data_IF_080908115320
#
_entry.id   IF_080908115320
#
_cell.length_a   1.000
_cell.length_b   1.000
_cell.length_c   1.000
_cell.angle_alpha   90.00
_cell.angle_beta   90.00
_cell.angle_gamma   90.00
#
_symmetry.space_group_name_H-M   'P 1'
#
loop_
_entity.id
_entity.type
_entity.pdbx_description
1 polymer ?
#
# COMPACT_ATOMS: atom_id res chain seq x y z
N UNK A 1 10.95 25.70 24.13
CA UNK A 1 11.64 25.03 25.20
C UNK A 1 12.68 24.25 24.50
N UNK A 2 14.17 24.39 24.29
CA UNK A 2 14.81 23.17 23.51
C UNK A 2 15.55 22.48 24.69
N UNK A 3 14.94 21.10 24.23
CA UNK A 3 15.07 19.97 25.29
C UNK A 3 16.34 19.66 25.01
N UNK A 4 17.79 19.62 25.65
CA UNK A 4 18.83 19.40 25.32
C UNK A 4 19.11 17.70 25.94
N UNK A 5 18.87 16.63 25.06
CA UNK A 5 18.92 15.49 25.24
C UNK A 5 20.91 15.34 25.24
N UNK A 6 21.09 14.96 26.90
CA UNK A 6 23.06 14.37 27.18
C UNK A 6 22.33 13.27 26.48
N UNK A 7 22.83 13.12 25.21
CA UNK A 7 23.36 11.53 24.56
C UNK A 7 24.34 11.33 25.24
N UNK A 8 24.88 9.63 25.19
CA UNK A 8 25.98 9.02 26.69
C UNK A 8 27.02 9.27 25.77
N UNK A 9 27.15 10.50 25.52
CA UNK A 9 28.33 11.06 24.97
C UNK A 9 29.22 11.60 26.03
N UNK A 10 28.99 12.32 26.58
CA UNK A 10 29.85 13.29 28.00
C UNK A 10 29.84 12.30 29.22
N UNK A 11 30.53 11.08 29.12
CA UNK A 11 31.10 10.74 30.15
C UNK A 11 32.77 10.89 30.66
N UNK A 12 33.10 11.36 31.93
CA UNK A 12 34.58 11.49 31.89
C UNK A 12 35.21 10.85 31.39
N UNK A 13 35.04 9.76 31.44
CA UNK A 13 36.15 8.34 31.07
C UNK A 13 36.18 9.11 29.57
N UNK A 14 34.89 9.52 28.64
CA UNK A 14 35.19 9.89 27.27
C UNK A 14 36.45 11.01 27.22
N UNK A 15 36.21 11.50 27.98
CA UNK A 15 37.17 13.06 27.80
C UNK A 15 38.78 12.45 28.35
N UNK A 16 38.88 11.68 29.39
CA UNK A 16 40.14 11.08 29.82
C UNK A 16 40.53 10.49 28.93
N UNK A 17 40.04 9.23 28.41
CA UNK A 17 40.65 8.36 27.00
C UNK A 17 41.52 10.01 26.16
N UNK A 18 40.61 10.41 25.54
CA UNK A 18 41.07 11.51 24.64
C UNK A 18 42.25 12.26 25.24
N UNK A 19 42.30 12.25 26.25
CA UNK A 19 43.58 13.47 27.01
C UNK A 19 44.81 12.09 26.76
N UNK A 20 44.24 10.91 27.44
CA UNK A 20 45.53 10.38 27.59
C UNK A 20 46.28 9.20 26.44
N UNK A 21 45.09 9.06 25.37
CA UNK A 21 45.15 7.78 24.37
C UNK A 21 45.23 8.90 23.04
N UNK A 22 44.89 9.95 23.12
CA UNK A 22 44.37 10.58 21.66
C UNK A 22 43.81 10.41 20.39
N UNK A 23 42.34 9.23 21.05
CA UNK A 23 41.65 8.63 20.30
C UNK A 23 40.92 9.61 20.03
N UNK A 24 40.38 9.88 18.87
CA UNK A 24 39.15 10.88 18.75
C UNK A 24 37.68 10.58 18.93
N UNK A 25 37.29 11.52 20.16
CA UNK A 25 35.80 11.44 20.63
C UNK A 25 35.20 12.43 19.83
N UNK A 26 34.16 12.17 19.36
CA UNK A 26 32.56 12.99 18.52
C UNK A 26 32.45 13.37 20.02
N UNK A 27 32.54 14.78 19.99
CA UNK A 27 31.74 15.80 20.96
C UNK A 27 30.23 16.40 20.79
N UNK A 28 29.72 16.05 19.28
CA UNK A 28 28.29 16.07 19.46
C UNK A 28 27.64 16.69 20.05
N UNK A 29 27.12 17.71 20.19
CA UNK A 29 25.99 17.95 20.98
C UNK A 29 24.94 18.35 20.17
N UNK A 30 23.94 17.63 19.81
CA UNK A 30 22.65 17.93 18.81
C UNK A 30 21.98 18.66 19.54
N UNK A 31 21.93 20.39 19.16
CA UNK A 31 20.53 20.85 19.72
C UNK A 31 19.81 20.78 18.55
N UNK A 32 18.76 19.47 19.01
CA UNK A 32 17.49 19.32 17.72
C UNK A 32 16.87 20.51 18.67
N UNK A 33 15.86 21.54 16.96
CA UNK A 33 15.89 22.28 16.89
C UNK A 33 13.82 21.99 17.51
N UNK A 34 13.46 22.99 18.33
CA UNK A 34 11.85 22.44 18.86
C UNK A 34 11.66 21.74 17.92
N UNK A 35 11.27 22.45 16.39
CA UNK A 35 10.04 22.06 15.37
C UNK A 35 10.90 20.49 15.36
N UNK A 36 11.94 19.57 15.04
CA UNK A 36 11.92 18.39 15.00
C UNK A 36 11.54 17.87 16.70
N UNK A 37 11.65 18.04 17.50
CA UNK A 37 11.18 17.32 19.12
C UNK A 37 9.85 17.42 18.49
N UNK A 38 8.95 18.18 17.87
CA UNK A 38 7.53 18.42 18.04
C UNK A 38 6.98 17.58 16.98
N UNK A 39 7.99 17.14 15.99
CA UNK A 39 7.55 16.26 14.81
C UNK A 39 7.75 15.28 15.04
N UNK A 40 8.90 14.68 15.77
CA UNK A 40 9.38 13.83 16.34
C UNK A 40 8.18 13.00 17.39
N UNK A 41 7.43 14.12 18.05
CA UNK A 41 6.58 13.92 19.49
C UNK A 41 5.24 13.12 18.55
N UNK A 42 4.74 13.89 17.75
CA UNK A 42 3.76 14.07 16.49
C UNK A 42 3.82 12.89 15.69
N UNK A 43 4.83 12.60 15.15
CA UNK A 43 5.24 11.30 14.89
C UNK A 43 4.69 9.97 15.43
N UNK A 44 5.43 9.83 16.60
CA UNK A 44 5.14 9.41 17.60
C UNK A 44 3.31 8.22 18.28
N UNK A 45 2.77 9.51 18.05
CA UNK A 45 1.40 9.46 18.20
C UNK A 45 0.94 9.32 17.31
N UNK A 46 1.15 9.21 15.85
CA UNK A 46 0.53 8.69 14.77
C UNK A 46 1.01 7.33 14.35
N UNK A 47 2.54 7.45 14.74
CA UNK A 47 2.27 5.54 14.77
C UNK A 47 1.46 4.60 15.76
N UNK A 48 1.58 5.07 16.49
CA UNK A 48 0.54 4.26 18.07
C UNK A 48 -0.63 4.28 17.52
N UNK A 49 -1.37 5.88 17.15
CA UNK A 49 -2.94 5.45 16.34
C UNK A 49 -2.77 4.54 14.89
N UNK A 50 -1.82 4.62 14.21
CA UNK A 50 -2.07 4.05 12.94
C UNK A 50 -1.94 2.30 13.67
N UNK A 51 -1.15 1.80 14.64
CA UNK A 51 -1.45 0.44 14.89
C UNK A 51 -2.43 0.26 15.34
N UNK A 52 -3.16 0.64 15.93
CA UNK A 52 -4.15 0.99 16.85
C UNK A 52 -5.44 0.59 15.52
N UNK A 53 -5.25 1.29 14.63
CA UNK A 53 -6.29 1.33 13.49
C UNK A 53 -6.11 0.28 12.94
N UNK A 54 -5.17 -0.22 12.50
CA UNK A 54 -4.63 -1.37 11.88
C UNK A 54 -4.82 -2.92 12.23
N UNK A 55 -4.84 -2.60 13.47
CA UNK A 55 -5.11 -3.96 14.58
C UNK A 55 -7.34 -3.86 14.77
N UNK A 56 -7.47 -2.85 14.87
CA UNK A 56 -9.45 -2.73 14.51
C UNK A 56 -9.37 -3.49 12.95
N UNK A 57 -8.90 -2.64 12.16
CA UNK A 57 -9.10 -2.85 10.70
C UNK A 57 -9.06 -4.52 10.34
N UNK A 58 -7.64 -5.30 10.67
CA UNK A 58 -7.85 -6.73 10.83
C UNK A 58 -8.98 -7.45 11.71
N UNK A 59 -9.52 -7.39 12.53
CA UNK A 59 -10.54 -7.40 13.31
C UNK A 59 -11.75 -7.23 12.58
N UNK A 60 -11.85 -6.19 11.52
CA UNK A 60 -13.33 -5.93 10.89
C UNK A 60 -13.16 -7.12 10.06
N UNK A 61 -12.25 -6.68 8.71
CA UNK A 61 -12.12 -7.02 7.56
C UNK A 61 -11.17 -8.25 7.41
N UNK A 62 -11.29 -9.53 8.10
CA UNK A 62 -11.15 -10.56 8.08
C UNK A 62 -11.16 -11.04 6.29
N UNK A 63 -9.97 -11.77 6.33
CA UNK A 63 -9.33 -12.39 4.79
C UNK A 63 -8.32 -11.67 4.12
N UNK A 64 -8.38 -11.20 2.62
CA UNK A 64 -7.95 -11.17 1.91
C UNK A 64 -6.56 -9.63 2.60
N UNK A 65 -7.52 -8.53 3.10
CA UNK A 65 -6.69 -7.20 4.10
C UNK A 65 -5.84 -7.54 4.97
N UNK A 66 -6.19 -8.70 5.76
CA UNK A 66 -5.57 -9.36 6.99
C UNK A 66 -4.27 -10.21 6.82
N UNK A 67 -4.71 -10.65 5.28
CA UNK A 67 -3.61 -12.06 5.65
C UNK A 67 -1.99 -11.16 4.71
N UNK A 68 -2.21 -9.73 4.56
CA UNK A 68 -1.13 -9.13 3.47
C UNK A 68 -0.34 -8.76 4.53
N UNK A 69 0.64 -9.96 4.70
CA UNK A 69 1.98 -9.84 5.72
C UNK A 69 2.67 -8.69 5.42
N UNK A 70 2.49 -7.29 5.41
CA UNK A 70 3.12 -5.72 4.76
C UNK A 70 3.70 -5.20 5.59
N UNK A 71 4.57 -4.57 5.84
CA UNK A 71 5.17 -3.53 6.75
C UNK A 71 4.11 -1.69 6.79
N UNK A 72 3.25 -1.72 5.98
CA UNK A 72 1.97 -0.79 5.95
C UNK A 72 1.29 -0.52 5.56
N UNK A 73 0.03 -0.75 6.33
CA UNK A 73 -1.41 -0.65 5.66
C UNK A 73 -1.72 0.89 5.17
N UNK A 74 -2.46 1.12 3.72
CA UNK A 74 -2.64 2.54 3.19
C UNK A 74 -3.44 3.57 4.42
N UNK A 75 -2.63 4.14 4.55
CA UNK A 75 -2.84 5.18 5.99
C UNK A 75 -3.00 6.69 5.14
N UNK A 76 -4.14 7.57 6.45
CA UNK A 76 -4.34 8.89 6.10
C UNK A 76 -3.71 9.36 7.04
N UNK A 77 -3.00 10.53 6.96
CA UNK A 77 -2.46 11.60 8.37
C UNK A 77 -3.42 12.94 7.90
N UNK A 78 -3.88 13.50 8.94
CA UNK A 78 -4.38 14.70 8.82
C UNK A 78 -3.32 16.31 9.43
N UNK A 79 -2.81 17.18 8.69
CA UNK A 79 -2.32 18.13 9.78
C UNK A 79 -3.06 19.32 9.68
N UNK A 80 -3.69 19.69 10.53
CA UNK A 80 -4.21 21.08 10.69
C UNK A 80 -3.55 22.23 11.61
N UNK A 81 -3.46 23.26 10.16
CA UNK A 81 -2.05 24.15 11.19
C UNK A 81 -3.15 25.94 11.03
N UNK A 82 -2.85 26.73 12.13
CA UNK A 82 -3.27 27.87 12.08
C UNK A 82 -2.64 28.76 11.28
N UNK A 83 -1.36 28.51 10.71
CA UNK A 83 -0.21 30.18 11.15
C UNK A 83 0.69 29.56 9.33
N UNK A 84 0.18 28.68 8.71
CA UNK A 84 1.24 28.08 7.76
C UNK A 84 -0.18 28.44 6.47
N UNK A 85 0.62 29.57 5.75
CA UNK A 85 -0.19 29.54 4.21
C UNK A 85 0.24 28.14 3.34
N UNK A 86 -0.81 27.46 2.94
CA UNK A 86 -0.26 26.31 2.26
C UNK A 86 -0.69 26.88 0.69
N UNK A 87 -0.22 27.92 0.15
CA UNK A 87 -0.42 28.47 -0.77
C UNK A 87 0.65 28.07 -1.92
N UNK A 88 0.30 27.98 -3.66
CA UNK A 88 1.57 27.03 -4.37
C UNK A 88 2.36 28.25 -4.22
N UNK A 89 2.56 29.37 -4.31
CA UNK A 89 3.25 30.35 -4.02
C UNK A 89 4.16 30.60 -2.67
N UNK A 90 3.68 30.12 -1.60
CA UNK A 90 4.64 30.13 -0.19
C UNK A 90 5.11 28.95 -0.31
N UNK A 91 4.78 27.65 -0.86
CA UNK A 91 5.12 26.36 -0.47
C UNK A 91 6.61 26.20 -1.94
N UNK A 92 7.09 27.38 -2.50
CA UNK A 92 8.11 27.46 -3.20
C UNK A 92 9.56 27.44 -2.01
N UNK A 93 9.07 27.41 -1.03
CA UNK A 93 10.46 27.33 -0.45
C UNK A 93 10.60 25.81 -0.15
N UNK A 94 11.59 25.24 -0.52
CA UNK A 94 11.96 23.49 -0.49
C UNK A 94 12.00 23.38 1.07
N UNK A 95 12.27 24.27 2.00
CA UNK A 95 11.99 24.25 3.79
C UNK A 95 10.41 23.62 3.96
N UNK A 96 9.42 24.20 3.57
CA UNK A 96 8.43 24.21 4.18
C UNK A 96 7.99 22.99 3.07
N UNK A 97 8.36 22.59 2.23
CA UNK A 97 8.17 21.16 1.22
C UNK A 97 8.37 20.14 2.06
N UNK A 98 9.85 20.13 2.60
CA UNK A 98 10.84 19.10 3.58
C UNK A 98 10.57 19.13 4.89
N UNK A 99 9.69 20.06 5.63
CA UNK A 99 8.90 20.41 6.61
C UNK A 99 8.16 19.22 6.65
N UNK A 100 6.93 19.43 5.66
CA UNK A 100 5.30 19.03 5.61
C UNK A 100 5.96 17.48 5.31
N UNK A 101 6.37 17.25 3.38
CA UNK A 101 6.25 15.79 2.74
C UNK A 101 6.96 15.23 3.42
N UNK A 102 7.83 14.87 4.54
CA UNK A 102 9.06 14.45 4.95
C UNK A 102 9.95 13.80 3.92
N UNK A 103 9.56 13.92 2.38
CA UNK A 103 9.98 13.31 1.24
C UNK A 103 10.07 14.28 0.65
N UNK A 104 10.71 14.60 -0.62
CA UNK A 104 10.34 15.19 -2.02
C UNK A 104 9.69 14.64 -3.24
N UNK A 105 9.65 12.81 -2.67
CA UNK A 105 8.72 11.81 -3.59
C UNK A 105 7.12 12.05 -3.81
N UNK A 106 6.76 13.47 -3.12
CA UNK A 106 4.93 13.57 -3.37
C UNK A 106 4.81 14.55 -3.81
N UNK A 107 3.64 13.83 -4.86
CA UNK A 107 2.69 15.05 -5.66
C UNK A 107 1.76 15.56 -4.57
N UNK A 108 1.50 16.88 -5.29
CA UNK A 108 1.07 17.92 -4.44
C UNK A 108 -0.29 18.29 -5.00
N UNK A 109 -1.57 18.48 -4.56
CA UNK A 109 -2.75 18.64 -4.86
C UNK A 109 -3.35 19.31 -4.23
N UNK A 110 -3.97 20.94 -5.12
CA UNK A 110 -4.72 21.75 -4.15
C UNK A 110 -6.23 21.49 -4.13
N UNK A 111 -6.99 22.09 -3.40
CA UNK A 111 -8.07 21.36 -2.64
C UNK A 111 -9.50 22.53 -3.11
N UNK A 112 -10.12 22.11 -4.28
CA UNK A 112 -10.84 23.20 -4.82
C UNK A 112 -12.03 23.74 -4.06
N UNK A 113 -12.02 25.16 -3.46
CA UNK A 113 -12.33 25.46 -2.23
C UNK A 113 -11.95 25.89 -0.61
N UNK A 114 -10.27 25.20 -0.49
CA UNK A 114 -10.03 25.69 0.34
C UNK A 114 -8.40 25.54 -0.18
N UNK A 115 -8.65 27.25 -0.18
CA UNK A 115 -7.35 27.91 -0.76
C UNK A 115 -5.50 27.70 0.02
N UNK A 116 -5.89 27.15 1.05
CA UNK A 116 -4.41 27.27 1.74
C UNK A 116 -4.63 25.60 2.47
N UNK A 117 -5.05 25.13 1.25
CA UNK A 117 -4.82 23.35 1.88
C UNK A 117 -4.41 22.50 0.55
N UNK A 118 -3.82 21.62 1.08
CA UNK A 118 -3.49 20.40 -0.24
C UNK A 118 -3.66 19.13 0.42
N UNK A 119 -3.42 18.31 -0.39
CA UNK A 119 -2.84 16.87 -0.40
C UNK A 119 -1.97 16.43 -1.21
N UNK A 120 -0.93 15.97 -0.20
CA UNK A 120 0.38 15.13 -0.53
C UNK A 120 -0.06 13.84 -0.86
N UNK A 121 0.25 13.24 -2.07
CA UNK A 121 0.05 11.87 -2.33
C UNK A 121 1.77 11.36 -2.81
N UNK A 122 1.82 10.15 -2.51
CA UNK A 122 2.99 9.64 -2.84
C UNK A 122 3.06 9.38 -4.15
N UNK A 123 4.57 9.69 -5.04
CA UNK A 123 4.46 9.93 -6.19
C UNK A 123 4.84 8.14 -6.75
N UNK A 124 5.54 7.42 -6.11
CA UNK A 124 5.85 6.09 -6.33
C UNK A 124 4.83 4.96 -5.32
N UNK A 125 4.36 3.95 -6.24
CA UNK A 125 3.28 3.16 -6.15
C UNK A 125 3.42 2.41 -4.81
N UNK A 126 4.39 2.17 -4.13
CA UNK A 126 4.83 1.33 -3.11
C UNK A 126 4.56 2.01 -1.64
N UNK A 127 4.42 3.48 -1.76
CA UNK A 127 3.84 4.19 -0.30
C UNK A 127 2.34 4.66 -0.32
N UNK A 128 1.86 4.01 0.67
CA UNK A 128 0.56 3.69 0.44
C UNK A 128 -0.17 5.46 1.47
N UNK A 129 0.86 6.13 2.01
CA UNK A 129 0.61 7.25 3.07
C UNK A 129 0.27 8.51 2.61
N UNK A 130 -0.85 8.89 2.58
CA UNK A 130 -1.20 10.16 2.25
C UNK A 130 -1.21 11.11 3.20
N UNK A 131 -0.94 12.34 2.32
CA UNK A 131 -1.11 13.13 4.21
C UNK A 131 -1.58 14.41 3.54
N UNK A 132 -3.13 15.06 4.33
CA UNK A 132 -3.64 16.55 4.35
C UNK A 132 -3.31 17.22 4.96
N UNK A 133 -2.88 18.13 4.39
CA UNK A 133 -2.98 19.53 5.07
C UNK A 133 -3.50 20.73 5.18
N UNK A 134 -4.45 20.78 5.78
CA UNK A 134 -5.48 22.17 5.94
C UNK A 134 -5.37 23.28 7.14
N UNK A 135 -5.50 23.97 6.20
CA UNK A 135 -5.49 25.63 7.27
C UNK A 135 -6.67 26.02 8.02
N UNK A 136 -6.69 25.89 9.28
CA UNK A 136 -8.24 26.17 10.01
C UNK A 136 -9.36 26.97 9.67
N UNK A 137 -8.51 27.99 9.28
CA UNK A 137 -9.25 29.42 8.41
C UNK A 137 -10.36 28.10 7.14
N UNK A 138 -9.70 27.53 6.55
CA UNK A 138 -10.44 27.47 5.04
C UNK A 138 -11.05 26.48 5.30
N UNK A 139 -11.69 25.11 6.64
CA UNK A 139 -12.41 24.25 6.67
C UNK A 139 -13.33 24.78 7.19
N UNK A 140 -13.14 25.68 8.48
CA UNK A 140 -14.51 26.19 9.18
C UNK A 140 -14.72 27.95 8.47
N UNK A 141 -14.91 28.45 7.52
CA UNK A 141 -15.97 28.87 6.82
C UNK A 141 -16.47 29.76 7.35
N UNK A 142 -17.27 29.68 8.42
CA UNK A 142 -18.62 29.73 8.54
C UNK A 142 -19.00 30.39 10.41
N UNK A 143 -17.98 29.21 11.20
CA UNK A 143 -18.67 29.62 12.20
C UNK A 143 -17.13 30.54 13.41
N UNK A 144 -17.20 31.49 13.68
CA UNK A 144 -16.59 32.53 14.70
C UNK A 144 -16.91 31.97 16.29
N UNK A 145 -17.60 30.60 16.32
CA UNK A 145 -17.97 30.03 18.10
C UNK A 145 -16.35 29.86 18.31
N UNK A 146 -16.94 30.52 19.84
CA UNK A 146 -16.04 30.65 21.09
C UNK A 146 -15.04 29.11 21.61
N UNK A 147 -16.40 28.22 20.88
CA UNK A 147 -16.50 27.04 21.40
C UNK A 147 -15.32 26.38 20.91
N UNK A 148 -14.27 25.68 21.10
CA UNK A 148 -13.21 25.51 20.62
C UNK A 148 -13.11 23.71 20.42
N UNK A 149 -14.56 23.06 21.06
CA UNK A 149 -14.62 21.31 20.92
C UNK A 149 -15.48 21.33 19.81
N UNK A 150 -16.96 22.07 19.85
CA UNK A 150 -17.77 22.20 19.03
C UNK A 150 -17.09 22.23 17.41
N UNK A 151 -15.96 23.51 17.21
CA UNK A 151 -15.32 23.56 16.19
C UNK A 151 -15.25 22.49 15.66
N UNK A 152 -14.05 21.94 16.61
CA UNK A 152 -12.88 20.40 16.06
C UNK A 152 -14.01 19.59 15.63
N UNK A 153 -15.23 19.41 15.79
CA UNK A 153 -16.53 18.27 15.71
C UNK A 153 -16.61 18.64 14.22
N UNK A 154 -17.23 19.82 14.13
CA UNK A 154 -17.12 20.22 12.47
C UNK A 154 -16.26 20.35 11.57
N UNK A 155 -14.79 20.37 12.05
CA UNK A 155 -13.72 20.25 11.03
C UNK A 155 -13.64 19.20 11.15
N UNK A 156 -13.89 18.26 12.41
CA UNK A 156 -14.00 16.64 11.65
C UNK A 156 -14.23 15.87 11.14
N UNK A 157 -15.73 16.44 10.72
CA UNK A 157 -17.07 16.17 10.28
C UNK A 157 -16.60 16.77 8.74
N UNK A 158 -16.83 17.88 8.50
CA UNK A 158 -16.92 18.47 6.81
C UNK A 158 -15.00 17.59 6.14
N UNK A 159 -13.90 17.48 6.85
CA UNK A 159 -13.25 16.83 6.45
C UNK A 159 -13.18 15.44 6.26
N UNK A 160 -13.83 14.60 7.39
CA UNK A 160 -14.30 12.92 7.03
C UNK A 160 -15.05 12.81 6.11
N UNK A 161 -16.04 13.85 5.61
CA UNK A 161 -16.98 13.92 4.89
C UNK A 161 -16.02 13.76 3.05
N UNK A 162 -15.24 14.87 3.46
CA UNK A 162 -13.81 14.69 2.23
C UNK A 162 -13.48 14.09 1.92
N UNK A 163 -12.69 13.68 3.07
CA UNK A 163 -11.25 12.70 3.07
C UNK A 163 -11.44 11.50 2.63
N UNK A 164 -12.78 11.00 3.61
CA UNK A 164 -13.42 9.44 3.35
C UNK A 164 -12.89 8.82 1.45
N UNK A 165 -14.14 9.82 0.98
CA UNK A 165 -14.08 9.58 0.02
C UNK A 165 -12.41 10.13 -1.54
N UNK A 166 -11.34 10.84 -0.71
CA UNK A 166 -10.10 10.13 -1.22
C UNK A 166 -9.40 9.28 -1.20
N UNK A 167 -9.68 9.01 0.25
CA UNK A 167 -8.86 7.71 1.18
C UNK A 167 -9.64 6.44 0.52
N UNK A 168 -11.21 6.12 0.20
CA UNK A 168 -11.78 5.24 -0.34
C UNK A 168 -11.15 5.15 -1.83
N UNK A 169 -11.42 5.66 -2.61
CA UNK A 169 -10.41 6.03 -4.07
C UNK A 169 -9.03 5.50 -4.06
N UNK A 170 -8.42 5.93 -3.60
CA UNK A 170 -6.73 5.60 -3.48
C UNK A 170 -6.58 4.25 -2.50
N UNK A 171 -7.54 3.52 -1.33
CA UNK A 171 -7.24 2.34 -0.84
C UNK A 171 -7.74 1.16 -1.64
N UNK A 172 -8.70 2.02 -2.68
CA UNK A 172 -8.98 1.25 -4.15
C UNK A 172 -7.80 0.48 -4.89
N UNK A 173 -7.25 1.94 -5.38
CA UNK A 173 -5.93 1.58 -6.20
C UNK A 173 -4.62 0.99 -5.68
N UNK A 174 -4.73 1.11 -4.29
CA UNK A 174 -3.97 0.40 -3.79
C UNK A 174 -4.03 -1.23 -3.61
N UNK A 175 -5.38 -1.49 -3.48
CA UNK A 175 -5.93 -3.11 -3.70
C UNK A 175 -5.36 -3.33 -4.88
N UNK A 176 -5.66 -2.76 -6.16
CA UNK A 176 -5.51 -3.08 -7.28
C UNK A 176 -4.04 -3.72 -7.82
N UNK A 177 -3.00 -2.40 -7.33
CA UNK A 177 -1.85 -2.69 -7.31
C UNK A 177 -1.55 -4.12 -6.69
N UNK A 178 -2.11 -4.40 -5.36
CA UNK A 178 -1.99 -4.96 -4.62
C UNK A 178 -2.18 -6.46 -5.72
N UNK A 179 -3.30 -6.60 -5.85
CA UNK A 179 -3.92 -7.79 -6.75
C UNK A 179 -2.82 -8.21 -8.20
N UNK A 180 -2.36 -7.22 -8.54
CA UNK A 180 -1.42 -7.06 -10.18
C UNK A 180 -0.26 -7.90 -9.23
N UNK A 181 0.51 -7.42 -8.38
CA UNK A 181 1.43 -7.86 -7.65
C UNK A 181 1.88 -9.44 -6.72
N UNK A 182 0.40 -9.75 -6.48
CA UNK A 182 0.47 -11.60 -6.50
C UNK A 182 -0.01 -11.87 -7.33
N UNK A 183 -0.64 -11.34 -8.23
CA UNK A 183 -0.60 -12.24 -9.42
C UNK A 183 0.52 -12.49 -10.44
N UNK A 184 1.37 -11.17 -10.42
CA UNK A 184 2.71 -11.49 -11.17
C UNK A 184 3.65 -12.50 -10.35
N UNK A 185 3.75 -12.09 -9.05
CA UNK A 185 4.29 -13.79 -8.13
C UNK A 185 4.06 -14.93 -8.57
N UNK A 186 2.48 -14.80 -8.72
CA UNK A 186 2.56 -16.53 -8.79
C UNK A 186 2.66 -17.14 -10.16
N UNK A 187 2.19 -15.52 -10.94
CA UNK A 187 3.11 -16.15 -12.55
C UNK A 187 4.52 -16.39 -12.31
N UNK A 188 5.08 -16.00 -11.82
CA UNK A 188 6.81 -16.35 -11.67
C UNK A 188 7.13 -17.44 -10.86
N UNK A 189 6.21 -17.64 -10.24
CA UNK A 189 6.28 -19.24 -9.19
C UNK A 189 5.76 -19.90 -10.43
N UNK A 190 4.79 -20.15 -11.35
CA UNK A 190 4.34 -21.00 -12.28
C UNK A 190 5.38 -21.18 -13.30
N UNK A 191 6.18 -19.99 -13.74
CA UNK A 191 7.11 -20.09 -14.73
C UNK A 191 8.68 -20.55 -14.45
N UNK A 192 9.14 -20.68 -13.19
CA UNK A 192 10.37 -21.37 -12.95
C UNK A 192 10.52 -22.48 -13.25
N UNK A 193 10.90 -22.60 -14.20
CA UNK A 193 11.04 -24.35 -14.51
C UNK A 193 12.31 -25.14 -13.74
N UNK A 194 13.35 -24.41 -13.36
CA UNK A 194 13.85 -25.31 -12.51
C UNK A 194 13.83 -26.24 -11.14
N UNK A 195 12.60 -25.48 -10.96
CA UNK A 195 11.60 -25.99 -8.94
C UNK A 195 10.23 -26.12 -9.27
N UNK A 196 9.65 -26.46 -10.97
CA UNK A 196 8.41 -26.92 -11.19
C UNK A 196 7.96 -27.99 -10.46
N UNK A 197 7.47 -28.71 -9.57
CA UNK A 197 7.12 -29.77 -8.79
C UNK A 197 5.14 -29.76 -9.59
N UNK A 198 4.97 -30.42 -10.23
CA UNK A 198 3.52 -30.23 -10.93
C UNK A 198 2.46 -30.28 -10.22
N UNK A 199 2.42 -31.23 -9.07
CA UNK A 199 1.77 -32.13 -8.57
C UNK A 199 1.37 -30.58 -7.14
N UNK A 200 2.16 -30.31 -6.58
CA UNK A 200 2.48 -29.47 -5.99
C UNK A 200 2.11 -28.16 -5.60
N UNK A 201 2.57 -27.56 -6.94
CA UNK A 201 2.72 -26.56 -7.41
C UNK A 201 0.93 -26.17 -7.93
N UNK A 202 0.07 -27.16 -8.36
CA UNK A 202 -1.20 -27.25 -9.24
C UNK A 202 -2.10 -27.25 -7.43
N UNK A 203 -1.62 -27.61 -6.46
CA UNK A 203 -2.58 -27.83 -5.17
C UNK A 203 -2.18 -27.00 -4.38
N UNK A 204 -0.88 -25.92 -4.75
CA UNK A 204 -1.02 -24.37 -3.80
C UNK A 204 -1.78 -23.33 -5.22
N UNK A 205 -1.60 -23.54 -6.24
CA UNK A 205 -2.45 -23.10 -7.45
C UNK A 205 -3.79 -22.82 -7.42
N UNK A 206 -4.41 -24.24 -6.92
CA UNK A 206 -6.18 -25.06 -6.85
C UNK A 206 -6.73 -23.86 -5.41
N UNK A 207 -5.63 -23.88 -4.80
CA UNK A 207 -5.76 -23.38 -3.47
C UNK A 207 -6.05 -21.35 -3.71
N UNK A 208 -5.08 -20.79 -4.17
CA UNK A 208 -4.73 -19.90 -4.71
C UNK A 208 -6.26 -19.08 -5.18
N UNK A 209 -6.82 -20.39 -6.85
CA UNK A 209 -7.98 -20.08 -7.78
C UNK A 209 -8.75 -19.43 -7.17
N UNK A 210 -9.50 -20.83 -6.08
CA UNK A 210 -10.86 -21.40 -5.07
C UNK A 210 -10.80 -19.82 -4.31
N UNK A 211 -9.78 -19.30 -3.85
CA UNK A 211 -9.87 -18.21 -3.02
C UNK A 211 -9.45 -16.91 -3.26
N UNK A 212 -8.26 -16.41 -4.33
CA UNK A 212 -8.43 -15.24 -4.46
C UNK A 212 -8.45 -14.72 -5.86
N UNK A 213 -8.53 -15.82 -7.20
CA UNK A 213 -8.61 -15.01 -8.49
C UNK A 213 -10.22 -15.05 -8.64
N UNK A 214 -11.17 -16.01 -8.11
CA UNK A 214 -12.13 -15.37 -8.15
C UNK A 214 -12.57 -13.89 -7.67
N UNK A 215 -12.19 -13.35 -6.25
CA UNK A 215 -12.28 -12.29 -5.35
C UNK A 215 -11.55 -11.32 -6.59
N UNK A 216 -10.07 -11.38 -7.07
CA UNK A 216 -9.69 -10.31 -7.99
C UNK A 216 -10.30 -10.19 -8.87
N UNK A 217 -11.10 -11.32 -9.62
CA UNK A 217 -11.82 -11.11 -11.20
C UNK A 217 -12.92 -10.14 -10.44
N UNK A 218 -13.81 -10.32 -9.48
CA UNK A 218 -14.97 -9.99 -9.16
C UNK A 218 -15.11 -8.14 -8.87
N UNK A 219 -13.83 -8.28 -8.24
CA UNK A 219 -13.92 -6.52 -7.94
C UNK A 219 -13.26 -5.93 -9.15
N UNK A 220 -12.28 -6.51 -9.72
CA UNK A 220 -11.79 -5.96 -11.24
C UNK A 220 -12.37 -5.91 -12.06
N UNK A 221 -13.57 -7.20 -12.09
CA UNK A 221 -14.55 -6.67 -13.07
C UNK A 221 -15.76 -5.20 -12.59
N UNK A 222 -15.76 -5.12 -11.80
CA UNK A 222 -16.76 -4.12 -11.24
C UNK A 222 -16.17 -2.92 -11.50
N UNK A 223 -14.86 -2.79 -11.15
CA UNK A 223 -14.08 -1.30 -11.35
C UNK A 223 -13.53 -1.11 -13.04
N UNK A 224 -13.83 -2.47 -13.31
CA UNK A 224 -13.62 -2.31 -15.45
C UNK A 224 -15.24 -1.45 -15.84
N UNK A 225 -16.32 -2.57 -15.58
CA UNK A 225 -17.64 -2.12 -15.79
C UNK A 225 -17.81 -0.84 -15.13
N UNK A 226 -17.35 0.04 -14.24
CA UNK A 226 -17.59 1.28 -13.81
C UNK A 226 -17.68 1.79 -15.09
N UNK A 227 -18.61 2.27 -15.75
CA UNK A 227 -18.95 3.48 -17.00
C UNK A 227 -18.00 4.59 -16.11
N UNK A 228 -17.42 5.50 -16.83
CA UNK A 228 -16.62 6.22 -15.94
C UNK A 228 -17.43 7.47 -15.36
N UNK A 229 -18.98 7.12 -16.09
CA UNK A 229 -19.75 8.30 -15.61
C UNK A 229 -20.89 8.08 -14.36
N UNK A 230 -21.30 6.66 -13.78
CA UNK A 230 -22.10 6.31 -12.91
C UNK A 230 -21.71 6.22 -11.25
N UNK A 231 -20.40 6.00 -11.51
CA UNK A 231 -20.05 5.79 -9.76
C UNK A 231 -20.61 6.61 -8.89
N UNK A 232 -21.05 6.46 -8.20
CA UNK A 232 -20.95 7.72 -6.80
C UNK A 232 -20.39 7.72 -6.29
N UNK A 233 -19.01 6.83 -6.04
CA UNK A 233 -17.89 7.14 -5.20
C UNK A 233 -17.04 8.07 -6.39
N UNK A 234 -17.52 8.22 -7.56
CA UNK A 234 -15.90 9.22 -8.19
C UNK A 234 -16.93 10.19 -8.91
N UNK A 235 -18.42 10.19 -8.86
CA UNK A 235 -19.04 12.01 -8.53
C UNK A 235 -18.83 12.62 -7.86
N UNK A 236 -18.63 11.78 -6.22
CA UNK A 236 -18.29 13.07 -5.08
C UNK A 236 -16.81 13.04 -4.46
N UNK A 237 -15.88 12.86 -5.47
CA UNK A 237 -14.57 12.84 -5.21
C UNK A 237 -14.49 14.47 -5.16
N UNK A 238 -13.57 15.21 -4.29
CA UNK A 238 -13.51 16.84 -4.91
C UNK A 238 -12.78 17.02 -5.64
N UNK A 239 -12.95 18.05 -5.99
CA UNK A 239 -12.01 18.98 -6.96
C UNK A 239 -10.63 19.20 -6.28
N UNK A 240 -9.50 18.30 -7.13
CA UNK A 240 -8.23 19.02 -6.81
C UNK A 240 -7.31 19.10 -7.71
N UNK A 241 -6.50 19.98 -7.93
CA UNK A 241 -5.69 20.16 -9.31
C UNK A 241 -4.39 20.09 -8.48
N UNK A 242 -3.10 19.01 -9.50
CA UNK A 242 -2.25 19.03 -9.41
C UNK A 242 -1.25 19.68 -10.02
N UNK A 243 -1.11 20.93 -8.36
CA UNK A 243 0.52 21.10 -8.65
C UNK A 243 1.74 20.72 -9.35
N UNK A 244 2.20 21.41 -10.17
CA UNK A 244 3.64 21.47 -10.99
C UNK A 244 4.70 21.59 -10.30
N UNK A 245 6.14 21.02 -10.66
CA UNK A 245 6.84 21.55 -9.91
C UNK A 245 7.63 22.89 -9.70
N UNK A 246 7.02 23.84 -9.84
CA UNK A 246 7.15 24.92 -10.16
C UNK A 246 5.87 25.76 -9.02
N UNK A 247 4.70 24.67 -9.24
CA UNK A 247 3.26 25.22 -8.14
C UNK A 247 2.18 25.64 -9.08
N UNK A 248 2.83 26.06 -10.22
CA UNK A 248 1.71 26.08 -11.79
C UNK A 248 0.38 24.87 -11.49
N UNK A 249 -0.56 25.48 -11.84
CA UNK A 249 -1.52 24.16 -11.99
C UNK A 249 -1.36 23.50 -13.44
N UNK A 250 -1.77 22.05 -13.11
CA UNK A 250 -0.88 21.46 -14.35
C UNK A 250 -1.97 20.80 -14.77
N UNK A 251 -3.48 21.33 -14.60
CA UNK A 251 -4.94 21.03 -15.50
C UNK A 251 -5.14 19.69 -15.19
N UNK A 252 -4.25 18.79 -15.26
CA UNK A 252 -4.56 17.68 -14.06
C UNK A 252 -5.67 17.29 -13.08
N UNK A 253 -6.92 16.86 -12.89
CA UNK A 253 -7.93 16.67 -11.89
C UNK A 253 -7.47 15.35 -11.12
N UNK A 254 -7.19 15.40 -9.90
CA UNK A 254 -6.91 14.19 -8.94
C UNK A 254 -8.16 13.24 -9.25
N UNK A 255 -9.39 13.79 -9.64
CA UNK A 255 -10.37 12.93 -9.99
C UNK A 255 -10.37 11.98 -11.00
N UNK A 256 -9.73 12.83 -12.44
CA UNK A 256 -10.02 12.12 -13.61
C UNK A 256 -8.62 10.91 -13.79
N UNK A 257 -7.16 11.60 -12.33
CA UNK A 257 -6.30 10.79 -12.39
C UNK A 257 -6.55 9.69 -11.36
N UNK A 258 -7.45 9.39 -10.60
CA UNK A 258 -7.38 8.27 -9.75
C UNK A 258 -8.78 7.60 -10.77
N UNK A 259 -9.42 7.73 -11.69
CA UNK A 259 -10.33 6.83 -11.97
C UNK A 259 -9.57 6.26 -13.23
N UNK A 260 -8.74 6.90 -14.17
CA UNK A 260 -7.86 6.78 -14.96
C UNK A 260 -7.02 5.43 -14.11
N UNK A 261 -6.58 5.50 -13.60
CA UNK A 261 -5.59 4.76 -13.42
C UNK A 261 -6.16 3.29 -12.30
N UNK A 262 -7.36 3.53 -11.42
CA UNK A 262 -8.08 2.26 -11.18
C UNK A 262 -8.57 1.35 -12.97
N UNK A 263 -9.50 1.81 -13.61
CA UNK A 263 -9.59 1.35 -14.86
C UNK A 263 -8.61 0.78 -15.45
N UNK A 264 -7.43 1.69 -15.56
CA UNK A 264 -6.13 1.05 -16.59
C UNK A 264 -5.55 -0.21 -15.56
N UNK A 265 -5.71 -0.04 -14.39
CA UNK A 265 -4.97 -1.53 -13.51
C UNK A 265 -6.01 -2.07 -13.22
N UNK A 266 -7.12 -1.90 -13.58
CA UNK A 266 -8.53 -3.38 -13.16
C UNK A 266 -8.20 -4.20 -14.50
N UNK A 267 -8.14 -3.17 -15.67
CA UNK A 267 -8.10 -4.59 -16.79
C UNK A 267 -6.77 -4.61 -17.11
N UNK A 268 -5.73 -4.31 -16.20
CA UNK A 268 -4.33 -5.16 -16.24
C UNK A 268 -4.45 -6.36 -15.44
N UNK A 269 -5.29 -6.46 -14.04
CA UNK A 269 -6.12 -7.27 -13.35
C UNK A 269 -6.29 -8.70 -13.66
N UNK A 270 -7.38 -8.03 -14.58
CA UNK A 270 -8.26 -8.89 -15.37
C UNK A 270 -7.58 -9.63 -15.98
N UNK A 271 -6.46 -9.61 -17.31
CA UNK A 271 -5.30 -9.67 -18.12
C UNK A 271 -4.63 -10.76 -17.75
N UNK A 272 -4.23 -10.28 -16.59
CA UNK A 272 -3.34 -11.30 -15.59
C UNK A 272 -3.90 -12.55 -15.06
N UNK A 273 -5.22 -12.22 -14.72
CA UNK A 273 -6.11 -12.95 -13.83
C UNK A 273 -6.55 -14.24 -15.07
N UNK A 274 -7.07 -13.68 -16.27
CA UNK A 274 -7.22 -14.72 -17.30
C UNK A 274 -6.14 -15.57 -18.00
N UNK A 275 -4.71 -15.11 -18.02
CA UNK A 275 -3.44 -15.75 -18.19
C UNK A 275 -3.02 -16.66 -17.07
N UNK A 276 -3.64 -16.42 -15.91
CA UNK A 276 -3.55 -17.18 -14.71
C UNK A 276 -4.70 -18.70 -15.04
N UNK A 277 -6.04 -18.25 -15.21
CA UNK A 277 -6.68 -18.86 -14.95
C UNK A 277 -6.54 -20.11 -16.47
N UNK A 278 -5.92 -19.60 -17.88
CA UNK A 278 -5.55 -20.46 -19.07
C UNK A 278 -4.34 -21.47 -18.77
N UNK A 279 -3.68 -20.71 -18.00
CA UNK A 279 -1.85 -21.71 -18.01
C UNK A 279 -2.41 -22.67 -16.54
N UNK A 280 -3.50 -22.46 -16.12
CA UNK A 280 -4.11 -23.12 -14.70
C UNK A 280 -4.94 -24.71 -15.80
N UNK A 281 -5.42 -23.81 -17.19
CA UNK A 281 -6.40 -25.61 -17.89
C UNK A 281 -5.45 -25.98 -18.33
N UNK A 282 -4.21 -25.39 -19.11
CA UNK A 282 -3.33 -26.42 -19.57
C UNK A 282 -2.47 -27.13 -18.40
N UNK A 283 -2.19 -26.95 -17.49
CA UNK A 283 -1.28 -27.59 -16.46
C UNK A 283 -2.14 -28.98 -16.02
N UNK A 284 -3.67 -28.30 -15.83
CA UNK A 284 -4.42 -29.51 -14.86
C UNK A 284 -4.43 -30.65 -16.22
N UNK A 285 -4.24 -30.36 -17.80
CA UNK A 285 -4.41 -31.11 -18.58
C UNK A 285 -2.88 -31.98 -18.68
N UNK A 286 -2.34 -31.35 -19.01
CA UNK A 286 -1.08 -31.74 -18.48
C UNK A 286 -0.31 -32.88 -17.07
N UNK A 287 -1.48 -32.03 -15.94
CA UNK A 287 -1.17 -33.62 -15.08
C UNK A 287 -1.95 -34.85 -15.20
N UNK A 288 -3.01 -34.39 -15.78
CA UNK A 288 -3.93 -35.47 -15.97
C UNK A 288 -3.28 -36.46 -17.33
N UNK A 289 -2.77 -35.96 -17.77
CA UNK A 289 -1.79 -36.79 -19.07
C UNK A 289 -0.49 -37.03 -17.79
N UNK A 290 0.13 -36.70 -17.01
CA UNK A 290 1.27 -37.22 -16.67
C UNK A 290 1.08 -38.31 -15.48
N UNK A 291 -0.29 -37.81 -15.05
CA UNK A 291 -0.47 -38.95 -13.93
C UNK A 291 -1.16 -40.15 -14.99
N UNK A 292 -2.06 -40.34 -15.39
CA UNK A 292 -2.33 -41.62 -16.67
C UNK A 292 -1.11 -42.36 -16.94
N UNK A 293 -0.03 -41.69 -17.83
CA UNK A 293 1.44 -42.05 -17.63
C UNK A 293 2.11 -42.88 -16.75
N UNK A 294 1.93 -42.37 -15.41
CA UNK A 294 2.39 -43.04 -14.46
C UNK A 294 1.89 -44.02 -14.25
N UNK A 295 0.13 -44.42 -14.79
CA UNK A 295 -0.81 -45.79 -13.56
C UNK A 295 -0.46 -46.51 -14.92
N UNK A 296 -0.53 -45.68 -16.30
CA UNK A 296 0.21 -46.88 -17.19
C UNK A 296 1.35 -47.88 -16.80
N UNK A 297 2.54 -46.75 -16.66
CA UNK A 297 3.93 -47.48 -16.12
C UNK A 297 3.36 -48.65 -15.01
N UNK A 298 3.07 -47.95 -14.05
CA UNK A 298 2.53 -49.17 -12.71
C UNK A 298 1.81 -50.24 -13.06
N UNK A 299 0.61 -50.16 -14.00
CA UNK A 299 -0.10 -51.38 -14.35
C UNK A 299 1.09 -52.32 -15.41
N UNK A 300 1.99 -51.80 -15.96
CA UNK A 300 3.22 -52.38 -16.59
C UNK A 300 3.86 -53.05 -15.78
N UNK A 301 4.55 -52.62 -14.67
CA UNK A 301 5.27 -53.23 -13.66
C UNK A 301 4.10 -54.33 -13.19
N UNK A 302 3.22 -53.98 -12.78
CA UNK A 302 1.77 -55.32 -12.31
C UNK A 302 1.89 -56.39 -13.42
N UNK A 303 1.71 -56.33 -14.39
CA UNK A 303 1.02 -57.27 -15.83
C UNK A 303 3.02 -58.02 -15.96
N UNK A 304 4.30 -57.37 -15.68
CA UNK A 304 5.30 -57.96 -15.87
C UNK A 304 5.63 -58.75 -14.56
N UNK A 305 5.16 -58.33 -13.18
CA UNK A 305 5.48 -58.82 -12.09
C UNK A 305 3.98 -60.45 -12.05
N UNK A 306 2.89 -60.02 -12.82
CA UNK A 306 2.08 -61.15 -12.29
C UNK A 306 2.54 -62.24 -13.93
N UNK A 307 3.39 -61.89 -14.62
CA UNK A 307 4.01 -62.28 -15.92
C UNK A 307 4.81 -63.54 -14.84
N UNK A 308 5.46 -63.04 -14.42
CA UNK A 308 6.56 -63.80 -13.67
C UNK A 308 6.12 -64.09 -12.73
N UNK A 309 4.89 -64.28 -11.70
CA UNK A 309 4.58 -65.28 -11.24
C UNK A 309 4.07 -66.69 -11.01
N UNK A 310 3.23 -66.16 -12.14
CA UNK A 310 2.24 -66.99 -13.26
C UNK A 310 3.49 -67.99 -13.84
N UNK A 311 4.31 -67.45 -14.77
CA UNK A 311 5.43 -68.52 -15.18
C UNK A 311 6.14 -69.07 -13.85
N UNK A 312 6.49 -68.96 -12.84
CA UNK A 312 7.37 -69.45 -11.88
C UNK A 312 6.35 -70.84 -11.19
N UNK A 313 4.97 -70.66 -10.98
CA UNK A 313 4.49 -71.05 -10.97
C UNK A 313 3.95 -72.35 -11.55
N UNK A 314 3.85 -72.25 -13.19
CA UNK A 314 3.80 -73.36 -14.05
C UNK A 314 5.47 -74.29 -13.78
N UNK A 315 6.57 -73.65 -13.67
CA UNK A 315 7.43 -74.49 -13.58
C UNK A 315 7.94 -74.86 -12.64
N UNK A 316 7.10 -75.51 -11.11
CA UNK A 316 7.13 -75.22 -10.26
C UNK A 316 6.14 -76.61 -9.85
N UNK A 317 5.35 -76.76 -11.08
CA UNK A 317 4.06 -77.69 -11.33
C UNK A 317 4.98 -78.96 -12.12
#
# INVERSE_FOLDING_TARGET
MTKVEKGRAFTWRNVLLYIVFNRKCDFTHYIRSPDRIRKDEVSCILDKNKEVCSKWFEKIFPGVFSSFNEKTLPSASMIVTDFYNMRPETIRDVTVLQAISGSSDKSLWVIDGWKDSLLALPSKNNDSDIVFYAKRSDISSKNNSSDKEFFNDIVNYEINSYMSKVISGWCVKHLLNKYYSLLAVSRDDMSSYNKYRPVTNLKKFRDFSKLWLHDIKVCSLELSDENTDNSYIIRELPRMIQLGPWGEDTSIELRDMLVRSRYTRANQVLKEADLLAYTSGVLNDVTQTLSSIRLQRFVAVITVFSFFVATYSFLNQ
#
